data_IF_421846777254
#
_entry.id   IF_421846777254
#
_cell.length_a   1.000
_cell.length_b   1.000
_cell.length_c   1.000
_cell.angle_alpha   90.00
_cell.angle_beta   90.00
_cell.angle_gamma   90.00
#
_symmetry.space_group_name_H-M   'P 1'
#
loop_
_entity.id
_entity.type
_entity.pdbx_description
1 polymer ?
#
# COMPACT_ATOMS: atom_id res chain seq x y z
N UNK A 1 4.80 47.28 -30.43
CA UNK A 1 3.49 47.85 -30.88
C UNK A 1 2.58 46.86 -31.58
N UNK A 2 1.57 47.21 -30.53
CA UNK A 2 0.13 45.97 -30.75
C UNK A 2 0.08 45.19 -29.93
N UNK A 3 -0.73 45.02 -28.54
CA UNK A 3 -1.10 43.88 -27.82
C UNK A 3 -2.76 43.22 -28.66
N UNK A 4 -2.78 42.31 -28.50
CA UNK A 4 -3.57 41.74 -28.96
C UNK A 4 -4.70 40.37 -27.68
N UNK A 5 -5.53 41.37 -26.88
CA UNK A 5 -6.12 40.44 -25.70
C UNK A 5 -6.82 39.54 -26.77
N UNK A 6 -7.26 38.63 -26.33
CA UNK A 6 -7.45 37.25 -26.43
C UNK A 6 -8.61 36.34 -25.51
N UNK A 7 -10.12 37.29 -25.62
CA UNK A 7 -11.10 36.61 -24.91
C UNK A 7 -11.33 35.24 -24.47
N UNK A 8 -11.47 35.08 -23.55
CA UNK A 8 -11.60 33.51 -23.12
C UNK A 8 -12.94 33.44 -23.05
N UNK A 9 -13.79 32.60 -23.67
CA UNK A 9 -15.44 32.37 -23.49
C UNK A 9 -15.28 30.74 -22.53
N UNK A 10 -15.84 31.77 -21.43
CA UNK A 10 -16.26 30.56 -20.16
C UNK A 10 -17.45 30.30 -20.45
N UNK A 11 -17.55 28.63 -21.10
CA UNK A 11 -18.83 27.96 -20.78
C UNK A 11 -19.11 27.18 -19.45
N UNK A 12 -20.26 27.76 -19.17
CA UNK A 12 -20.89 27.38 -17.80
C UNK A 12 -21.33 26.44 -18.09
N UNK A 13 -21.03 25.33 -17.59
CA UNK A 13 -21.72 23.81 -17.21
C UNK A 13 -22.40 23.85 -16.05
N UNK A 14 -23.64 24.42 -16.37
CA UNK A 14 -24.88 24.23 -15.05
C UNK A 14 -25.18 22.90 -15.37
N UNK A 15 -24.30 21.50 -14.88
CA UNK A 15 -24.82 20.32 -14.22
C UNK A 15 -25.03 19.71 -12.75
N UNK A 16 -26.56 19.71 -12.74
CA UNK A 16 -27.13 19.05 -11.03
C UNK A 16 -25.46 18.22 -10.77
N UNK A 17 -25.12 18.74 -9.20
CA UNK A 17 -24.15 17.81 -9.30
C UNK A 17 -24.38 16.36 -8.27
N UNK A 18 -25.07 15.59 -8.96
CA UNK A 18 -25.38 14.30 -8.39
C UNK A 18 -24.19 13.65 -7.79
N UNK A 19 -24.50 13.28 -6.89
CA UNK A 19 -23.14 12.98 -5.52
C UNK A 19 -23.11 11.30 -6.21
N UNK A 20 -22.06 11.29 -7.32
CA UNK A 20 -21.55 9.96 -7.82
C UNK A 20 -20.62 9.40 -6.68
N UNK A 21 -20.98 8.88 -5.21
CA UNK A 21 -19.47 8.12 -4.61
C UNK A 21 -19.63 7.31 -6.04
N UNK A 22 -18.20 6.72 -6.54
CA UNK A 22 -18.07 5.80 -7.39
C UNK A 22 -18.09 4.56 -6.26
N UNK A 23 -19.54 4.01 -6.83
CA UNK A 23 -19.36 2.31 -6.14
C UNK A 23 -18.04 1.69 -6.89
N UNK A 24 -17.58 1.36 -6.19
CA UNK A 24 -16.25 0.55 -6.20
C UNK A 24 -17.15 -0.85 -6.96
N UNK A 25 -17.34 -0.59 -8.26
CA UNK A 25 -17.15 -1.97 -9.39
C UNK A 25 -16.57 -3.31 -8.27
N UNK A 26 -17.67 -3.84 -7.49
CA UNK A 26 -16.65 -5.52 -6.68
C UNK A 26 -17.07 -6.04 -8.05
N UNK A 27 -15.74 -6.21 -8.57
CA UNK A 27 -16.07 -7.57 -9.54
C UNK A 27 -16.46 -8.37 -9.08
N UNK A 28 -16.98 -9.65 -9.61
CA UNK A 28 -17.10 -10.76 -9.10
C UNK A 28 -16.19 -11.34 -9.24
N UNK A 29 -15.38 -11.64 -7.87
CA UNK A 29 -14.47 -12.26 -7.25
C UNK A 29 -14.69 -13.26 -6.63
N UNK A 30 -15.26 -14.13 -6.89
CA UNK A 30 -15.76 -15.84 -6.28
C UNK A 30 -15.38 -16.66 -7.20
N UNK A 31 -14.84 -17.29 -6.06
CA UNK A 31 -14.12 -18.20 -6.85
C UNK A 31 -12.55 -18.24 -7.08
N UNK A 32 -12.43 -17.19 -7.55
CA UNK A 32 -11.05 -16.44 -8.51
C UNK A 32 -9.70 -16.66 -7.50
N UNK A 33 -8.91 -17.34 -7.91
CA UNK A 33 -7.44 -17.50 -7.41
C UNK A 33 -6.57 -17.06 -8.13
N UNK A 34 -5.54 -16.82 -7.66
CA UNK A 34 -3.99 -16.64 -8.26
C UNK A 34 -3.02 -17.07 -7.54
N UNK A 35 -2.22 -17.80 -7.69
CA UNK A 35 -0.82 -18.28 -7.10
C UNK A 35 0.14 -17.85 -7.90
N UNK A 36 1.31 -17.26 -7.39
CA UNK A 36 2.29 -16.27 -8.22
C UNK A 36 3.33 -17.01 -7.20
N UNK A 37 4.18 -17.36 -7.89
CA UNK A 37 5.86 -17.45 -7.67
C UNK A 37 6.98 -16.17 -6.82
N UNK A 38 6.81 -16.43 -5.93
CA UNK A 38 7.66 -15.56 -5.57
C UNK A 38 9.19 -15.74 -4.84
N UNK A 39 10.49 -14.72 -5.61
CA UNK A 39 11.60 -15.29 -5.28
C UNK A 39 12.38 -14.95 -4.01
N UNK A 40 11.84 -13.77 -2.66
CA UNK A 40 12.59 -13.86 -1.95
C UNK A 40 11.72 -14.62 -0.61
N UNK A 41 12.44 -15.33 0.35
CA UNK A 41 11.62 -15.79 1.59
C UNK A 41 11.08 -14.80 2.12
N UNK A 42 10.42 -15.08 3.34
CA UNK A 42 10.09 -14.39 4.33
C UNK A 42 11.01 -13.92 5.72
N UNK A 43 11.68 -13.01 5.44
CA UNK A 43 13.01 -12.39 6.52
C UNK A 43 12.09 -11.87 8.06
N UNK A 44 11.15 -11.50 8.07
CA UNK A 44 10.62 -11.26 9.22
C UNK A 44 9.07 -11.30 9.34
N UNK A 45 8.47 -10.58 10.47
CA UNK A 45 7.05 -10.95 10.09
C UNK A 45 6.17 -9.66 9.06
N UNK A 46 5.27 -9.06 9.55
CA UNK A 46 4.94 -8.21 9.03
C UNK A 46 4.31 -6.91 9.34
N UNK A 47 4.61 -6.92 10.36
CA UNK A 47 4.56 -5.24 11.31
C UNK A 47 5.33 -4.13 10.26
N UNK A 48 4.41 -2.86 10.12
CA UNK A 48 4.74 -2.44 8.96
C UNK A 48 6.14 -1.31 9.90
N UNK A 49 6.13 -1.28 10.66
CA UNK A 49 7.58 -0.61 11.55
C UNK A 49 8.74 -1.19 11.43
N UNK A 50 8.27 -2.68 11.26
CA UNK A 50 10.00 -3.39 12.12
C UNK A 50 10.24 -4.55 10.87
N UNK A 51 8.88 -4.50 9.72
CA UNK A 51 9.44 -5.63 8.83
C UNK A 51 10.54 -5.14 7.47
N UNK A 52 11.20 -5.96 7.12
CA UNK A 52 11.95 -5.71 6.24
C UNK A 52 12.28 -7.06 5.40
N UNK A 53 12.48 -6.39 4.40
CA UNK A 53 13.10 -7.49 2.81
C UNK A 53 11.52 -7.56 2.07
N UNK A 54 12.27 -7.59 0.76
CA UNK A 54 11.41 -7.93 -0.51
C UNK A 54 9.98 -8.10 -0.16
N UNK A 55 9.47 -9.45 0.49
CA UNK A 55 8.22 -10.31 0.75
C UNK A 55 7.32 -9.36 1.72
N UNK A 56 8.10 -9.51 2.78
CA UNK A 56 6.99 -8.89 3.96
C UNK A 56 6.41 -7.41 3.61
N UNK A 57 7.33 -6.62 2.86
CA UNK A 57 7.40 -5.45 2.29
C UNK A 57 6.12 -5.15 1.11
N UNK A 58 6.22 -6.44 0.35
CA UNK A 58 5.47 -6.68 -0.46
C UNK A 58 4.12 -6.90 -0.35
N UNK A 59 4.02 -7.91 0.91
CA UNK A 59 2.72 -8.45 1.88
C UNK A 59 2.29 -6.95 2.58
N UNK A 60 2.83 -6.36 2.75
CA UNK A 60 2.35 -5.32 3.47
C UNK A 60 1.19 -4.31 3.05
N UNK A 61 1.89 -4.04 1.31
CA UNK A 61 1.53 -3.60 0.41
C UNK A 61 0.04 -3.79 0.33
N UNK A 62 -0.46 -5.17 0.09
CA UNK A 62 -1.68 -5.33 0.08
C UNK A 62 -2.39 -5.97 1.47
N UNK A 63 -2.37 -5.64 2.68
CA UNK A 63 -2.28 -5.76 3.78
C UNK A 63 -3.08 -4.47 4.33
N UNK A 64 -1.93 -3.11 4.22
CA UNK A 64 -2.57 -1.91 4.79
C UNK A 64 -2.52 -0.83 3.65
N UNK A 65 -2.60 0.17 4.10
CA UNK A 65 -2.42 1.25 3.58
C UNK A 65 -2.40 2.36 4.48
N UNK A 66 -1.50 3.30 3.78
CA UNK A 66 -1.06 4.19 4.17
C UNK A 66 -2.13 5.57 4.00
N UNK A 67 -1.76 6.67 4.40
CA UNK A 67 -2.60 7.89 4.23
C UNK A 67 -2.50 8.25 2.67
N UNK A 68 -1.23 8.20 2.12
CA UNK A 68 -0.62 8.09 0.48
C UNK A 68 0.00 6.90 0.41
N UNK A 69 -0.69 6.41 -0.53
CA UNK A 69 0.06 5.29 -1.41
C UNK A 69 1.12 5.42 -2.78
N UNK A 70 1.49 4.66 -3.48
CA UNK A 70 1.85 4.33 -4.57
C UNK A 70 1.16 3.18 -5.47
N UNK A 71 0.85 3.76 -6.53
CA UNK A 71 0.34 2.71 -7.55
C UNK A 71 1.84 2.10 -7.95
N UNK A 72 1.63 0.61 -7.78
CA UNK A 72 2.82 -0.18 -7.77
C UNK A 72 3.49 -0.43 -9.22
N UNK A 73 2.97 -0.34 -10.32
CA UNK A 73 3.38 -0.28 -11.72
C UNK A 73 3.83 0.96 -12.01
N UNK A 74 2.47 1.96 -11.94
CA UNK A 74 3.29 3.35 -12.33
C UNK A 74 3.84 4.21 -11.54
N UNK A 75 3.78 4.02 -9.89
CA UNK A 75 4.70 4.60 -8.97
C UNK A 75 4.10 5.84 -8.64
N UNK A 76 2.91 6.19 -9.51
CA UNK A 76 2.21 7.26 -9.23
C UNK A 76 1.57 7.37 -7.74
N UNK A 77 1.32 9.13 -6.67
CA UNK A 77 0.67 8.33 -5.77
C UNK A 77 -0.88 8.57 -6.07
N UNK A 78 -1.10 8.03 -5.09
CA UNK A 78 -2.52 8.24 -5.00
C UNK A 78 -3.25 8.13 -3.27
N UNK A 79 -4.38 8.80 -3.28
CA UNK A 79 -4.78 8.72 -1.78
C UNK A 79 -5.83 7.54 -1.52
N UNK A 80 -5.04 6.92 -0.48
CA UNK A 80 -5.43 5.83 -0.19
C UNK A 80 -6.47 5.87 1.64
N UNK A 81 -6.06 6.24 3.02
CA UNK A 81 -6.61 6.40 3.54
C UNK A 81 -7.21 7.99 3.50
N UNK A 82 -5.93 8.76 3.16
CA UNK A 82 -6.56 10.42 2.75
C UNK A 82 -7.90 10.44 2.15
N UNK A 83 -8.93 11.02 2.50
CA UNK A 83 -10.13 11.58 1.41
C UNK A 83 -9.90 12.79 0.80
N UNK A 84 -9.07 13.50 0.59
CA UNK A 84 -8.73 14.27 0.13
C UNK A 84 -7.19 15.05 0.17
N UNK A 85 -7.10 15.20 -1.22
CA UNK A 85 -5.46 15.92 -0.94
C UNK A 85 -4.67 16.89 0.01
N UNK A 86 -3.64 16.36 0.88
CA UNK A 86 -3.24 16.78 1.93
C UNK A 86 -3.13 18.53 1.55
N UNK A 87 -3.44 19.31 2.54
CA UNK A 87 -3.81 20.59 2.89
C UNK A 87 -2.45 21.43 3.29
N UNK A 88 -1.67 22.55 2.65
CA UNK A 88 -0.78 22.99 3.39
C UNK A 88 -1.76 24.03 4.05
N UNK A 89 -1.34 24.54 5.61
CA UNK A 89 -2.14 25.59 6.47
C UNK A 89 -0.94 26.45 6.54
N UNK A 90 0.16 26.16 6.09
CA UNK A 90 1.55 26.71 6.40
C UNK A 90 2.52 26.51 6.36
N UNK A 91 3.96 27.22 6.05
CA UNK A 91 4.86 26.64 5.82
C UNK A 91 5.57 25.18 6.46
N UNK A 92 5.11 24.83 7.39
CA UNK A 92 5.25 23.81 8.28
C UNK A 92 3.95 22.79 8.78
N UNK A 93 3.08 23.24 8.27
CA UNK A 93 1.73 22.83 9.16
C UNK A 93 0.76 21.89 7.61
N UNK A 94 0.48 20.86 8.30
CA UNK A 94 -0.43 20.02 7.67
C UNK A 94 -1.51 19.23 7.99
N UNK A 95 -2.58 18.78 7.30
CA UNK A 95 -3.75 18.53 7.42
C UNK A 95 -4.26 17.68 6.53
N UNK A 96 -4.52 16.76 6.96
CA UNK A 96 -5.71 15.74 6.32
C UNK A 96 -6.71 15.22 6.64
N UNK A 97 -7.46 15.25 6.07
CA UNK A 97 -8.69 14.29 6.11
C UNK A 97 -8.81 12.82 6.16
N UNK A 98 -9.26 12.41 6.96
CA UNK A 98 -9.46 10.20 6.14
C UNK A 98 -10.84 10.07 5.56
N UNK A 99 -10.81 9.15 4.91
CA UNK A 99 -11.81 8.86 4.18
C UNK A 99 -12.92 8.03 5.18
N UNK A 100 -14.04 8.67 4.14
CA UNK A 100 -15.44 7.69 5.32
C UNK A 100 -15.42 6.42 5.41
N UNK A 101 -15.70 6.16 6.47
CA UNK A 101 -16.26 4.11 6.19
C UNK A 101 -15.17 3.21 5.80
N UNK A 102 -13.80 3.77 5.55
CA UNK A 102 -12.64 3.09 5.95
C UNK A 102 -12.63 1.91 6.98
N UNK A 103 -12.67 0.64 6.82
CA UNK A 103 -12.61 -0.26 8.44
C UNK A 103 -11.01 -1.26 8.13
N UNK A 104 -10.63 -1.45 9.36
CA UNK A 104 -9.71 -2.53 9.67
C UNK A 104 -10.59 -4.24 9.05
N UNK A 105 -9.29 -4.62 8.58
CA UNK A 105 -10.11 -6.17 8.41
C UNK A 105 -10.95 -7.23 9.57
N UNK A 106 -10.63 -6.46 10.64
CA UNK A 106 -11.80 -7.07 11.75
C UNK A 106 -13.22 -6.40 11.80
N UNK A 107 -13.12 -4.94 10.95
CA UNK A 107 -14.47 -4.56 11.04
C UNK A 107 -14.73 -3.37 11.67
N UNK A 108 -14.00 -2.70 12.37
CA UNK A 108 -13.63 -1.53 13.50
C UNK A 108 -12.92 -0.66 12.47
N UNK A 109 -13.52 1.15 12.53
CA UNK A 109 -13.14 2.13 11.95
C UNK A 109 -11.74 2.35 11.94
N UNK A 110 -11.47 2.59 11.00
CA UNK A 110 -10.11 3.26 10.84
C UNK A 110 -10.14 4.51 11.25
N UNK A 111 -9.31 5.01 12.68
CA UNK A 111 -9.62 6.36 13.05
C UNK A 111 -8.48 7.46 13.01
N UNK A 112 -8.81 8.52 13.47
CA UNK A 112 -7.69 9.76 13.62
C UNK A 112 -6.67 9.10 14.75
N UNK A 113 -6.91 8.49 15.80
CA UNK A 113 -6.20 8.04 17.15
C UNK A 113 -5.14 6.80 16.06
N UNK A 114 -5.69 5.54 15.78
CA UNK A 114 -4.78 4.87 14.80
C UNK A 114 -3.73 5.74 13.68
N UNK A 115 -3.88 6.55 13.57
CA UNK A 115 -3.44 7.15 12.64
C UNK A 115 -2.26 8.39 13.53
N UNK A 116 -2.21 8.99 14.26
CA UNK A 116 -1.69 9.61 15.30
C UNK A 116 -0.80 8.20 15.92
N UNK A 117 -1.15 7.16 16.21
CA UNK A 117 -0.60 6.45 17.03
C UNK A 117 0.55 5.48 16.08
N UNK A 118 0.17 5.96 14.54
CA UNK A 118 0.92 4.44 13.59
C UNK A 118 2.21 5.46 13.57
N UNK A 119 2.08 6.78 13.34
CA UNK A 119 2.94 7.99 13.20
C UNK A 119 4.13 7.91 14.61
N UNK A 120 3.86 7.85 15.68
CA UNK A 120 4.31 8.13 17.12
C UNK A 120 5.22 6.98 17.03
N UNK A 121 4.42 5.44 16.92
CA UNK A 121 5.10 4.63 17.13
C UNK A 121 6.28 4.31 16.50
N UNK A 122 6.50 4.88 14.97
CA UNK A 122 7.35 5.25 14.34
C UNK A 122 8.55 6.28 14.95
N UNK A 123 8.27 6.85 15.39
CA UNK A 123 9.27 8.26 15.59
C UNK A 123 9.13 7.81 17.90
N UNK A 124 9.12 6.97 18.06
CA UNK A 124 9.49 6.76 19.07
C UNK A 124 10.67 5.61 19.53
N UNK A 125 11.94 6.53 19.68
CA UNK A 125 13.04 5.92 19.73
C UNK A 125 13.53 4.31 20.63
N UNK A 126 12.24 4.32 21.43
CA UNK A 126 12.08 2.69 22.03
C UNK A 126 12.02 1.96 21.11
N UNK A 127 11.01 2.03 19.73
CA UNK A 127 10.81 0.77 19.49
C UNK A 127 11.44 0.72 17.81
N UNK A 128 12.63 1.56 17.72
CA UNK A 128 13.71 1.02 16.54
C UNK A 128 12.80 1.18 15.65
N UNK A 129 12.46 1.99 15.09
CA UNK A 129 11.69 1.70 13.75
C UNK A 129 12.77 2.04 12.54
N UNK A 130 12.74 1.15 11.21
CA UNK A 130 13.44 0.81 10.34
C UNK A 130 13.27 2.32 9.80
N UNK A 131 11.77 2.97 9.77
CA UNK A 131 10.84 3.85 8.84
C UNK A 131 11.08 5.06 9.77
N UNK A 132 11.79 5.43 10.91
CA UNK A 132 12.19 6.83 11.22
C UNK A 132 12.91 7.32 10.78
N UNK A 133 14.03 7.58 9.63
CA UNK A 133 14.19 8.18 8.77
C UNK A 133 13.78 8.66 7.46
N UNK A 134 12.56 8.14 6.78
CA UNK A 134 11.66 8.91 6.22
C UNK A 134 10.68 10.02 7.02
N UNK A 135 10.58 9.62 8.05
CA UNK A 135 9.73 10.92 8.64
C UNK A 135 10.34 11.46 9.57
N UNK A 136 11.50 11.86 9.28
CA UNK A 136 12.54 12.51 10.46
C UNK A 136 12.38 14.28 10.31
N UNK A 137 11.87 14.69 9.62
CA UNK A 137 11.45 15.72 9.43
C UNK A 137 9.76 16.27 9.97
N UNK A 138 9.41 15.16 10.47
CA UNK A 138 7.67 15.45 11.69
C UNK A 138 8.24 15.92 12.55
N UNK A 139 7.57 17.06 13.47
CA UNK A 139 8.17 17.00 14.59
C UNK A 139 6.96 16.79 15.40
N UNK A 140 5.74 16.39 15.51
CA UNK A 140 4.35 16.14 15.74
C UNK A 140 3.84 15.83 14.97
N UNK A 141 2.44 14.44 15.55
CA UNK A 141 1.10 14.27 14.87
C UNK A 141 0.36 14.19 15.77
N UNK A 142 -1.03 15.10 15.39
CA UNK A 142 -2.26 15.57 16.39
C UNK A 142 -3.44 14.98 15.96
N UNK A 143 -4.35 14.45 16.73
CA UNK A 143 -5.78 14.88 16.06
C UNK A 143 -5.88 16.51 16.23
N UNK A 144 -6.85 16.83 15.23
CA UNK A 144 -7.29 17.79 15.27
C UNK A 144 -9.14 17.88 15.70
N UNK A 145 -9.72 16.70 15.19
CA UNK A 145 -11.16 16.72 15.25
C UNK A 145 -10.71 14.53 14.84
N UNK A 146 -12.19 14.23 14.72
CA UNK A 146 -12.43 12.58 14.68
C UNK A 146 -12.62 12.57 13.31
N UNK A 147 -12.34 13.64 12.51
CA UNK A 147 -11.29 13.08 10.84
C UNK A 147 -10.74 13.65 10.26
N UNK A 148 -9.62 14.18 11.33
CA UNK A 148 -8.60 15.47 10.48
C UNK A 148 -7.34 15.36 11.25
N UNK A 149 -6.30 15.15 10.85
CA UNK A 149 -4.97 14.87 11.56
C UNK A 149 -4.12 15.98 11.56
N UNK A 150 -3.41 16.73 12.09
CA UNK A 150 -2.59 17.87 11.99
C UNK A 150 -1.40 17.26 11.79
N UNK A 151 -0.08 17.34 10.87
CA UNK A 151 1.22 17.36 11.03
C UNK A 151 1.91 18.71 11.26
N UNK A 152 2.61 18.64 12.18
CA UNK A 152 3.42 20.05 12.24
C UNK A 152 5.03 19.31 12.22
N UNK A 153 5.75 19.86 11.02
CA UNK A 153 7.04 19.98 10.36
C UNK A 153 7.84 20.64 11.20
N UNK A 154 9.77 19.87 11.25
CA UNK A 154 10.75 20.43 11.85
C UNK A 154 11.11 21.85 10.92
N UNK A 155 10.64 21.85 9.62
CA UNK A 155 11.18 23.04 8.80
C UNK A 155 10.08 22.77 7.53
N UNK A 156 9.93 23.85 6.51
CA UNK A 156 9.48 23.52 5.52
C UNK A 156 9.97 22.25 4.11
N UNK A 157 9.29 21.21 4.10
CA UNK A 157 9.42 20.28 3.23
C UNK A 157 8.82 20.16 2.53
N UNK A 158 8.84 20.30 1.02
CA UNK A 158 7.96 19.69 -0.30
C UNK A 158 7.62 18.61 -0.88
N UNK A 159 8.32 17.81 -0.24
CA UNK A 159 8.20 16.12 -0.60
C UNK A 159 7.39 15.93 0.53
N UNK A 160 6.87 16.14 1.44
CA UNK A 160 6.01 16.02 2.68
C UNK A 160 4.46 14.69 2.04
N UNK A 161 3.64 15.44 1.20
CA UNK A 161 3.08 14.07 0.78
C UNK A 161 3.55 12.88 0.18
N UNK A 162 4.66 12.87 -1.01
CA UNK A 162 5.26 11.89 -1.14
C UNK A 162 5.98 10.84 -0.08
N UNK A 163 6.53 11.42 1.38
CA UNK A 163 6.84 10.62 2.76
C UNK A 163 5.77 9.85 3.47
N UNK A 164 4.72 10.18 3.07
CA UNK A 164 3.22 9.73 3.59
C UNK A 164 2.90 8.56 2.96
N UNK A 165 3.63 8.05 1.94
CA UNK A 165 3.62 6.73 1.17
C UNK A 165 4.29 5.56 2.03
N UNK A 166 5.56 6.43 3.02
CA UNK A 166 6.56 5.16 3.67
C UNK A 166 5.57 4.53 4.87
N UNK A 167 4.22 4.77 5.45
CA UNK A 167 4.10 4.92 7.18
C UNK A 167 2.61 4.00 6.43
N UNK A 168 2.46 2.76 7.15
CA UNK A 168 1.21 2.14 7.15
C UNK A 168 0.74 2.46 8.53
N UNK A 169 -0.95 2.63 8.15
CA UNK A 169 -1.41 2.95 9.54
C UNK A 169 -2.17 1.33 9.80
N UNK A 170 -1.97 1.54 11.07
CA UNK A 170 -1.94 0.17 12.00
C UNK A 170 -3.47 0.18 12.97
N UNK A 171 -4.13 -0.98 13.46
CA UNK A 171 -5.09 -0.59 14.40
C UNK A 171 -4.62 -0.64 15.77
N UNK A 172 -4.26 0.31 16.49
CA UNK A 172 -3.84 0.46 17.83
C UNK A 172 -4.82 -0.16 18.63
N UNK A 173 -6.22 -0.61 18.72
CA UNK A 173 -6.69 -1.88 19.65
C UNK A 173 -6.78 -2.77 19.13
N UNK A 174 -6.12 -3.11 18.42
CA UNK A 174 -5.78 -5.08 18.02
C UNK A 174 -3.70 -4.51 18.44
N UNK A 175 -3.07 -4.08 18.40
CA UNK A 175 -1.98 -3.89 19.30
C UNK A 175 -1.98 -3.92 20.51
N UNK A 176 -2.58 -3.13 20.89
CA UNK A 176 -2.94 -3.19 22.55
C UNK A 176 -3.28 -4.29 23.21
N UNK A 177 -4.00 -4.81 22.55
CA UNK A 177 -4.76 -5.99 23.08
C UNK A 177 -4.07 -7.22 22.83
N UNK A 178 -2.76 -7.67 21.68
CA UNK A 178 -2.41 -8.81 21.30
C UNK A 178 -0.77 -8.76 21.36
N UNK A 179 -0.33 -7.53 21.72
CA UNK A 179 1.27 -6.66 21.33
C UNK A 179 1.74 -6.92 20.52
N UNK A 180 2.83 -6.28 20.07
CA UNK A 180 3.46 -5.81 18.81
C UNK A 180 3.92 -7.23 18.40
N UNK A 181 4.40 -8.78 18.78
CA UNK A 181 4.70 -9.74 18.18
C UNK A 181 3.71 -10.34 17.50
N UNK A 182 3.04 -10.68 18.35
CA UNK A 182 1.55 -11.53 17.66
C UNK A 182 1.01 -10.55 16.54
N UNK A 183 0.95 -9.31 16.66
CA UNK A 183 0.74 -8.66 15.82
C UNK A 183 1.73 -8.66 14.60
N UNK A 184 2.24 -8.79 14.56
CA UNK A 184 3.60 -8.97 13.50
C UNK A 184 3.68 -10.19 12.70
N UNK A 185 3.10 -11.72 13.61
CA UNK A 185 2.50 -12.50 13.18
C UNK A 185 1.01 -13.14 12.20
N UNK A 186 0.33 -12.34 12.61
CA UNK A 186 -0.80 -12.52 12.12
C UNK A 186 -1.56 -10.42 12.56
N UNK A 187 -1.12 -10.04 11.05
CA UNK A 187 -0.97 -8.31 10.83
C UNK A 187 -3.10 -8.37 10.62
N UNK A 188 -3.20 -7.57 11.03
CA UNK A 188 -4.31 -6.86 11.01
C UNK A 188 -4.47 -5.50 9.87
N UNK A 189 -4.43 -5.13 9.01
CA UNK A 189 -4.49 -3.99 8.12
C UNK A 189 -5.94 -3.32 7.67
N UNK A 190 -5.89 -2.16 7.00
CA UNK A 190 -7.20 -1.95 6.32
C UNK A 190 -6.90 -1.97 4.28
N UNK A 191 -6.00 -2.71 4.57
CA UNK A 191 -5.78 -2.87 2.65
C UNK A 191 -7.22 -3.95 2.01
N UNK A 192 -6.67 -4.03 0.93
CA UNK A 192 -8.00 -4.69 -0.11
C UNK A 192 -7.43 -6.43 0.09
N UNK A 193 -6.75 -6.71 0.80
CA UNK A 193 -6.25 -8.32 0.73
C UNK A 193 -5.85 -8.65 2.46
N UNK A 194 -6.70 -9.20 2.98
CA UNK A 194 -6.50 -9.76 5.11
C UNK A 194 -5.83 -10.98 4.97
N UNK A 195 -4.90 -10.70 5.22
CA UNK A 195 -3.67 -12.01 6.13
C UNK A 195 -4.46 -13.39 6.19
N UNK A 196 -3.59 -14.32 5.52
CA UNK A 196 -4.72 -15.44 6.43
C UNK A 196 -3.98 -16.47 6.67
N UNK A 197 -2.54 -16.64 6.53
CA UNK A 197 -1.62 -17.98 6.57
C UNK A 197 0.33 -17.32 6.34
N UNK A 198 1.09 -17.77 6.89
CA UNK A 198 1.95 -17.71 6.46
C UNK A 198 3.32 -18.65 6.80
N UNK A 199 3.61 -19.72 6.22
CA UNK A 199 4.50 -20.77 6.29
C UNK A 199 6.02 -20.36 6.14
N UNK A 200 6.68 -20.12 6.48
CA UNK A 200 8.23 -19.98 6.69
C UNK A 200 8.70 -20.84 5.18
N UNK A 201 9.52 -20.57 3.98
CA UNK A 201 10.04 -21.01 3.03
C UNK A 201 9.03 -21.68 2.33
N UNK A 202 7.67 -22.00 2.49
CA UNK A 202 6.45 -22.44 1.58
C UNK A 202 5.62 -21.03 0.97
N UNK A 203 4.74 -20.51 1.65
CA UNK A 203 3.65 -19.90 1.13
C UNK A 203 3.03 -18.77 2.39
N UNK A 204 3.01 -17.70 1.36
CA UNK A 204 1.77 -16.70 2.48
C UNK A 204 0.43 -16.45 1.47
N UNK A 205 -0.63 -16.65 2.39
CA UNK A 205 -1.80 -16.67 2.13
C UNK A 205 -2.81 -15.34 2.15
N UNK A 206 -3.49 -14.96 1.36
CA UNK A 206 -4.43 -13.83 1.50
C UNK A 206 -5.50 -13.85 0.58
N UNK A 207 -6.62 -13.06 1.31
CA UNK A 207 -7.91 -13.01 1.28
C UNK A 207 -8.37 -12.29 0.60
N UNK A 208 -9.28 -11.59 -0.06
CA UNK A 208 -10.06 -10.19 -0.03
C UNK A 208 -10.65 -10.24 1.00
N UNK A 209 -10.56 -8.65 0.69
CA UNK A 209 -11.56 -7.81 2.41
C UNK A 209 -12.44 -7.44 1.27
N UNK A 210 -14.05 -8.00 0.97
CA UNK A 210 -14.74 -7.97 0.47
C UNK A 210 -15.52 -5.99 1.35
N UNK A 211 -15.45 -5.73 2.24
CA UNK A 211 -15.68 -4.16 2.84
C UNK A 211 -15.11 -3.30 2.34
N UNK A 212 -14.17 -3.42 1.54
CA UNK A 212 -12.44 -2.48 1.28
C UNK A 212 -13.30 -1.56 0.37
N UNK A 213 -13.27 -0.40 0.22
CA UNK A 213 -14.06 0.83 0.15
C UNK A 213 -12.69 2.24 -0.58
N UNK A 214 -11.45 1.32 -0.66
CA UNK A 214 -10.37 1.75 -1.51
C UNK A 214 -10.48 1.89 -2.60
N UNK A 215 -9.38 2.85 -3.73
CA UNK A 215 -9.37 2.35 -4.58
C UNK A 215 -8.93 1.89 -5.43
N UNK A 216 -8.50 0.53 -4.95
CA UNK A 216 -8.07 -0.23 -6.47
C UNK A 216 -8.81 -2.05 -5.14
N UNK A 217 -9.72 -2.32 -5.24
CA UNK A 217 -9.85 -3.28 -4.62
C UNK A 217 -9.55 -4.67 -4.74
N UNK A 218 -9.58 -5.75 -4.31
CA UNK A 218 -9.20 -7.14 -4.70
C UNK A 218 -9.62 -7.47 -6.01
N UNK A 219 -9.49 -8.11 -6.80
CA UNK A 219 -9.57 -8.54 -8.60
C UNK A 219 -9.98 -10.28 -8.36
N UNK A 220 -9.17 -10.63 -6.87
CA UNK A 220 -9.60 -12.59 -6.88
C UNK A 220 -10.11 -12.33 -5.23
N UNK A 221 -10.67 -13.42 -5.26
CA UNK A 221 -11.00 -13.84 -3.95
C UNK A 221 -9.68 -14.31 -2.80
N UNK A 222 -9.17 -15.45 -3.92
CA UNK A 222 -7.70 -15.39 -2.70
C UNK A 222 -6.69 -15.43 -3.98
N UNK A 223 -5.33 -15.30 -2.98
CA UNK A 223 -3.89 -14.80 -3.25
C UNK A 223 -2.76 -15.50 -2.51
N UNK A 224 -2.09 -16.47 -3.04
CA UNK A 224 -1.45 -17.35 -2.82
C UNK A 224 0.22 -16.47 -3.26
N UNK A 225 1.22 -16.63 -2.28
CA UNK A 225 2.11 -16.35 -2.56
C UNK A 225 3.13 -17.66 -2.69
N UNK A 226 3.33 -18.40 -3.16
CA UNK A 226 4.77 -19.77 -2.91
C UNK A 226 6.45 -19.04 -3.33
N UNK A 227 6.77 -19.75 -2.12
CA UNK A 227 8.23 -18.89 -1.98
C UNK A 227 8.84 -19.53 -2.55
N UNK A 228 9.35 -19.39 -3.74
CA UNK A 228 10.13 -20.15 -4.46
C UNK A 228 11.47 -19.45 -5.10
N UNK A 229 12.47 -19.43 -3.84
CA UNK A 229 13.82 -18.98 -4.11
C UNK A 229 14.48 -19.42 -5.31
N UNK A 230 14.26 -20.56 -5.73
CA UNK A 230 15.08 -21.29 -6.86
C UNK A 230 14.70 -20.66 -8.17
N UNK A 231 15.52 -20.31 -8.80
CA UNK A 231 14.58 -19.67 -10.22
C UNK A 231 14.40 -20.53 -11.23
N UNK A 232 14.84 -22.04 -11.09
CA UNK A 232 14.08 -23.27 -11.84
C UNK A 232 13.16 -23.58 -11.41
N UNK A 233 12.85 -23.58 -10.60
CA UNK A 233 11.68 -24.06 -9.66
C UNK A 233 10.74 -23.17 -10.21
N UNK A 234 10.78 -21.91 -10.22
CA UNK A 234 9.32 -20.63 -10.64
C UNK A 234 9.23 -20.76 -11.47
N UNK A 235 10.40 -21.18 -12.82
CA UNK A 235 9.91 -20.60 -13.99
C UNK A 235 9.30 -22.34 -14.19
N UNK A 236 9.62 -23.19 -13.76
CA UNK A 236 8.87 -24.80 -13.64
C UNK A 236 7.20 -24.62 -13.39
N UNK A 237 7.00 -24.05 -12.35
CA UNK A 237 5.93 -23.50 -11.73
C UNK A 237 4.89 -23.19 -12.72
N UNK A 238 5.20 -21.76 -13.18
CA UNK A 238 5.08 -20.89 -14.11
C UNK A 238 4.50 -22.09 -15.34
N UNK A 239 5.75 -22.76 -16.21
CA UNK A 239 5.25 -23.61 -17.33
C UNK A 239 4.47 -24.81 -17.60
N UNK A 240 4.42 -25.10 -16.52
CA UNK A 240 3.38 -26.34 -15.97
C UNK A 240 1.78 -25.69 -15.51
N UNK A 241 1.53 -24.20 -15.49
CA UNK A 241 0.51 -23.44 -14.95
C UNK A 241 0.03 -23.77 -13.10
N UNK A 242 1.20 -23.94 -12.24
CA UNK A 242 0.83 -23.98 -11.09
C UNK A 242 0.93 -22.95 -10.56
N UNK A 243 2.06 -21.64 -11.36
CA UNK A 243 1.66 -20.80 -10.75
C UNK A 243 1.26 -19.24 -12.23
N UNK A 244 0.14 -18.55 -11.77
CA UNK A 244 -0.33 -17.23 -12.64
C UNK A 244 0.69 -16.44 -13.05
N UNK A 245 1.52 -16.37 -12.12
CA UNK A 245 2.45 -15.22 -12.16
C UNK A 245 3.89 -15.72 -11.59
N UNK A 246 4.76 -15.01 -11.70
CA UNK A 246 5.88 -15.02 -10.97
C UNK A 246 6.71 -13.93 -11.34
N UNK A 247 7.95 -13.20 -10.05
CA UNK A 247 8.97 -12.52 -10.42
C UNK A 247 9.77 -12.88 -10.33
N UNK A 248 10.85 -11.67 -10.59
CA UNK A 248 12.51 -11.90 -11.11
C UNK A 248 12.63 -12.96 -12.23
N UNK A 249 11.86 -12.70 -13.10
CA UNK A 249 11.83 -13.65 -14.55
C UNK A 249 13.16 -13.57 -14.69
N UNK A 250 14.59 -15.02 -15.28
CA UNK A 250 16.06 -14.98 -15.36
C UNK A 250 15.93 -14.48 -16.99
N UNK A 251 16.76 -13.51 -17.23
CA UNK A 251 16.68 -13.35 -18.59
C UNK A 251 17.05 -14.26 -19.62
N UNK A 252 17.74 -15.45 -19.35
CA UNK A 252 17.96 -16.43 -20.38
C UNK A 252 16.64 -16.88 -20.32
N UNK A 253 15.72 -16.74 -19.56
CA UNK A 253 14.16 -17.33 -19.65
C UNK A 253 13.23 -16.64 -20.67
N UNK A 254 13.10 -15.13 -20.58
CA UNK A 254 12.39 -14.55 -21.16
C UNK A 254 11.96 -14.86 -22.24
N UNK A 255 12.78 -14.86 -23.33
CA UNK A 255 12.38 -15.38 -25.08
C UNK A 255 11.82 -16.62 -24.78
N UNK A 256 12.12 -17.66 -24.10
CA UNK A 256 11.02 -19.33 -24.21
C UNK A 256 10.05 -19.01 -23.46
N UNK A 257 9.83 -18.17 -22.12
CA UNK A 257 8.20 -17.68 -21.90
C UNK A 257 7.41 -16.89 -23.05
N UNK A 258 7.95 -16.00 -23.59
CA UNK A 258 7.36 -15.39 -24.43
C UNK A 258 7.16 -16.41 -26.07
N UNK A 259 7.79 -17.03 -26.09
CA UNK A 259 7.35 -18.21 -27.26
C UNK A 259 6.51 -19.44 -26.68
N UNK A 260 6.35 -19.29 -25.52
CA UNK A 260 5.12 -19.79 -25.22
C UNK A 260 3.52 -19.29 -24.37
N UNK A 261 3.66 -17.81 -25.22
CA UNK A 261 2.58 -17.07 -25.00
C UNK A 261 2.22 -16.59 -23.81
N UNK A 262 3.64 -16.25 -22.78
CA UNK A 262 3.66 -15.83 -21.32
C UNK A 262 3.62 -14.50 -21.62
N UNK A 263 3.26 -13.64 -21.30
CA UNK A 263 3.34 -12.36 -20.70
C UNK A 263 4.77 -11.79 -19.82
N UNK A 264 5.61 -11.17 -20.73
CA UNK A 264 6.93 -10.73 -19.75
C UNK A 264 6.76 -9.62 -19.39
N UNK A 265 6.67 -8.88 -18.42
CA UNK A 265 6.67 -7.36 -18.26
C UNK A 265 8.03 -6.87 -17.48
N UNK A 266 9.08 -5.63 -18.28
CA UNK A 266 9.83 -5.46 -17.42
C UNK A 266 9.86 -4.18 -16.63
N UNK A 267 10.20 -3.55 -15.76
CA UNK A 267 9.53 -2.44 -15.10
C UNK A 267 11.46 -1.80 -15.00
N UNK A 268 11.72 -1.18 -15.28
CA UNK A 268 13.03 -0.01 -15.16
C UNK A 268 13.22 0.15 -13.68
N UNK A 269 14.12 -0.68 -13.00
CA UNK A 269 14.82 0.13 -11.80
C UNK A 269 16.02 0.55 -11.92
N UNK A 270 16.41 1.42 -10.34
CA UNK A 270 17.35 1.88 -10.18
C UNK A 270 18.21 1.19 -9.47
N UNK A 271 17.57 0.06 -9.41
CA UNK A 271 18.87 -0.95 -8.28
C UNK A 271 20.00 -1.40 -9.12
N UNK A 272 20.80 -0.47 -8.85
CA UNK A 272 22.59 -1.36 -9.23
C UNK A 272 22.62 -2.85 -9.14
N UNK A 273 22.49 -3.59 -10.27
CA UNK A 273 23.05 -5.34 -9.76
C UNK A 273 24.31 -5.04 -9.88
N UNK A 274 24.94 -4.80 -8.66
CA UNK A 274 26.62 -5.58 -8.71
C UNK A 274 26.96 -7.12 -9.38
N UNK A 275 28.00 -7.15 -9.95
CA UNK A 275 28.20 -8.68 -10.66
C UNK A 275 28.61 -9.40 -9.61
#
# INVERSE_FOLDING_TARGET
MKLMAGVGAGLAFSGTLGTFAPKAFAADIKGKTIEAGIAYPLSTGFDPMTSSGASPYAANLHIFEGLVDLHPATREPYLALAGKEPEQVDETTWRITLREGATFHDGAPVTIEDVVYSFNRIMDPANKSLFVMFIDFVESVKAVDDKMVEFKLKYPFALFANRLTCVKIVPKHVIDKVGQSAFDAHPVGSGPFKFVSAVKDDKIVFEAYEPYNGKYPAQVEKMSWLLLSDAAARVTAQESKRTQAMESVPYLDISRLKNKKQQVQSVQSFGLLFP
#
